data_IF_530007540163
#
_entry.id   IF_530007540163
#
_cell.length_a   1.000
_cell.length_b   1.000
_cell.length_c   1.000
_cell.angle_alpha   90.00
_cell.angle_beta   90.00
_cell.angle_gamma   90.00
#
_symmetry.space_group_name_H-M   'P 1'
#
loop_
_entity.id
_entity.type
_entity.pdbx_description
1 polymer ?
#
# COMPACT_ATOMS: atom_id res chain seq x y z
N UNK A 1 -31.09 -37.22 0.20
CA UNK A 1 -29.33 -37.49 0.37
C UNK A 1 -29.10 -35.81 0.64
N UNK A 2 -28.13 -35.90 0.82
CA UNK A 2 -27.18 -34.61 0.92
C UNK A 2 -27.19 -33.73 -0.39
N UNK A 3 -26.65 -34.63 -1.24
CA UNK A 3 -26.13 -34.56 -2.88
C UNK A 3 -27.52 -33.75 -3.37
N UNK A 4 -29.12 -34.38 -3.06
CA UNK A 4 -30.13 -33.96 -3.58
C UNK A 4 -30.05 -32.14 -3.10
N UNK A 5 -30.14 -32.15 -1.54
CA UNK A 5 -30.00 -30.95 -0.84
C UNK A 5 -29.02 -29.81 -1.74
N UNK A 6 -27.82 -30.00 -2.04
CA UNK A 6 -27.15 -29.21 -2.51
C UNK A 6 -27.04 -29.20 -3.88
N UNK A 7 -28.01 -29.68 -4.63
CA UNK A 7 -28.46 -29.49 -5.79
C UNK A 7 -29.51 -28.56 -6.40
N UNK A 8 -30.23 -29.12 -5.14
CA UNK A 8 -31.77 -28.05 -4.84
C UNK A 8 -30.65 -26.37 -4.47
N UNK A 9 -30.51 -26.28 -3.55
CA UNK A 9 -29.41 -24.90 -3.01
C UNK A 9 -28.55 -24.25 -3.97
N UNK A 10 -27.89 -25.01 -5.50
CA UNK A 10 -27.25 -24.81 -6.54
C UNK A 10 -28.25 -23.91 -7.29
N UNK A 11 -29.42 -24.96 -7.36
CA UNK A 11 -30.60 -24.48 -8.74
C UNK A 11 -31.31 -23.53 -8.59
N UNK A 12 -31.83 -23.25 -7.25
CA UNK A 12 -32.69 -21.88 -6.46
C UNK A 12 -31.56 -21.07 -6.12
N UNK A 13 -30.18 -20.76 -5.73
CA UNK A 13 -29.69 -19.96 -5.80
C UNK A 13 -29.76 -19.11 -7.27
N UNK A 14 -29.62 -19.99 -8.22
CA UNK A 14 -29.66 -19.57 -9.58
C UNK A 14 -30.77 -18.97 -10.04
N UNK A 15 -31.84 -19.34 -10.14
CA UNK A 15 -33.35 -18.91 -10.12
C UNK A 15 -33.46 -17.48 -9.46
N UNK A 16 -32.98 -17.12 -7.77
CA UNK A 16 -33.16 -16.18 -6.77
C UNK A 16 -32.74 -15.29 -7.52
N UNK A 17 -31.50 -14.86 -8.31
CA UNK A 17 -30.50 -14.14 -8.84
C UNK A 17 -31.00 -13.52 -9.77
N UNK A 18 -32.22 -14.05 -10.73
CA UNK A 18 -32.72 -14.01 -12.08
C UNK A 18 -33.44 -12.81 -12.16
N UNK A 19 -33.65 -12.13 -13.37
CA UNK A 19 -34.38 -11.08 -13.69
C UNK A 19 -35.77 -11.22 -13.11
N UNK A 20 -36.48 -12.44 -13.63
CA UNK A 20 -38.02 -13.06 -13.59
C UNK A 20 -38.77 -13.55 -12.55
N UNK A 21 -37.97 -13.48 -11.40
CA UNK A 21 -38.37 -14.39 -10.18
C UNK A 21 -39.65 -13.01 -9.75
N UNK A 22 -41.09 -14.29 -9.56
CA UNK A 22 -41.80 -13.57 -9.04
C UNK A 22 -41.47 -13.01 -7.83
N UNK A 23 -42.36 -12.29 -6.85
CA UNK A 23 -42.12 -11.99 -5.83
C UNK A 23 -42.67 -12.83 -4.40
N UNK A 24 -43.75 -13.94 -4.66
CA UNK A 24 -43.82 -15.19 -4.03
C UNK A 24 -42.94 -16.60 -4.27
N UNK A 25 -42.51 -16.15 -5.44
CA UNK A 25 -40.82 -17.06 -6.10
C UNK A 25 -39.54 -16.92 -5.00
N UNK A 26 -39.65 -15.68 -4.64
CA UNK A 26 -38.56 -15.28 -4.35
C UNK A 26 -38.57 -15.68 -2.83
N UNK A 27 -40.03 -15.31 -1.98
CA UNK A 27 -39.79 -15.63 -0.90
C UNK A 27 -39.80 -16.76 -0.36
N UNK A 28 -40.45 -17.99 -1.16
CA UNK A 28 -39.94 -19.44 -1.15
C UNK A 28 -39.21 -19.94 -1.37
N UNK A 29 -37.92 -19.13 -2.37
CA UNK A 29 -36.80 -19.42 -2.46
C UNK A 29 -35.68 -18.65 -0.82
N UNK A 30 -36.35 -17.82 -0.59
CA UNK A 30 -35.28 -17.33 1.25
C UNK A 30 -35.94 -18.61 1.79
N UNK A 31 -37.00 -18.40 2.13
CA UNK A 31 -37.62 -19.76 3.53
C UNK A 31 -37.00 -20.95 3.15
N UNK A 32 -36.29 -21.81 1.47
CA UNK A 32 -35.38 -22.64 1.19
C UNK A 32 -34.50 -22.19 2.03
N UNK A 33 -33.81 -21.16 1.93
CA UNK A 33 -32.42 -20.96 2.46
C UNK A 33 -32.37 -20.91 4.01
N UNK A 34 -33.10 -20.35 4.58
CA UNK A 34 -33.86 -20.65 5.99
C UNK A 34 -33.62 -21.66 6.59
N UNK A 35 -34.07 -22.92 6.01
CA UNK A 35 -33.93 -24.28 5.97
C UNK A 35 -32.80 -24.52 6.53
N UNK A 36 -32.10 -24.39 4.69
CA UNK A 36 -30.55 -25.18 4.47
C UNK A 36 -29.84 -24.52 5.18
N UNK A 37 -29.69 -23.18 5.55
CA UNK A 37 -28.68 -22.09 6.47
C UNK A 37 -28.40 -23.38 7.86
N UNK A 38 -29.54 -23.56 8.34
CA UNK A 38 -29.38 -24.61 9.75
C UNK A 38 -29.37 -25.77 9.44
N UNK A 39 -29.35 -26.77 8.56
CA UNK A 39 -28.97 -28.04 8.10
C UNK A 39 -27.90 -28.63 9.09
N UNK A 40 -27.95 -29.70 9.55
CA UNK A 40 -26.76 -30.37 10.24
C UNK A 40 -26.01 -30.57 9.33
N UNK A 41 -26.02 -30.86 8.17
CA UNK A 41 -24.89 -31.50 7.11
C UNK A 41 -24.13 -30.01 6.74
N UNK A 42 -23.17 -30.19 7.01
CA UNK A 42 -22.25 -29.26 7.09
C UNK A 42 -21.93 -28.93 5.36
N UNK A 43 -21.96 -30.29 4.79
CA UNK A 43 -21.79 -30.13 3.23
C UNK A 43 -22.98 -29.10 2.21
N UNK A 44 -24.38 -29.12 3.15
CA UNK A 44 -25.38 -28.47 2.75
C UNK A 44 -24.92 -26.91 2.84
N UNK A 45 -24.76 -26.47 3.94
CA UNK A 45 -24.29 -25.42 3.89
C UNK A 45 -23.36 -24.50 3.43
N UNK A 46 -21.98 -25.46 2.96
CA UNK A 46 -21.00 -25.53 2.13
C UNK A 46 -21.40 -24.63 0.61
N UNK A 47 -22.30 -25.69 0.26
CA UNK A 47 -22.78 -25.33 -1.28
C UNK A 47 -23.62 -24.08 -1.14
N UNK A 48 -24.84 -24.22 -0.04
CA UNK A 48 -25.47 -22.54 -0.01
C UNK A 48 -24.61 -21.14 0.00
N UNK A 49 -23.70 -21.60 0.67
CA UNK A 49 -23.07 -20.39 0.75
C UNK A 49 -22.11 -20.16 -0.56
N UNK A 50 -21.51 -21.25 -1.06
CA UNK A 50 -20.90 -20.88 -2.24
C UNK A 50 -21.83 -20.68 -3.39
N UNK A 51 -22.96 -20.73 -3.32
CA UNK A 51 -23.91 -20.58 -4.21
C UNK A 51 -24.14 -19.00 -3.81
N UNK A 52 -24.47 -18.87 -3.12
CA UNK A 52 -25.21 -17.26 -2.72
C UNK A 52 -23.77 -16.37 -2.30
N UNK A 53 -22.87 -16.50 -2.60
CA UNK A 53 -21.74 -15.40 -2.54
C UNK A 53 -21.48 -14.67 -3.68
N UNK A 54 -22.11 -15.10 -4.85
CA UNK A 54 -22.36 -14.36 -5.73
C UNK A 54 -23.58 -13.53 -6.21
N UNK A 55 -24.72 -13.87 -5.14
CA UNK A 55 -25.99 -12.95 -5.55
C UNK A 55 -26.61 -11.08 -5.32
N UNK A 56 -27.12 -11.05 -5.47
CA UNK A 56 -27.01 -9.29 -5.47
C UNK A 56 -27.46 -9.10 -4.51
N UNK A 57 -28.78 -9.59 -3.86
CA UNK A 57 -28.78 -9.28 -2.08
C UNK A 57 -29.79 -11.05 -1.82
N UNK A 58 -29.11 -10.66 -0.43
CA UNK A 58 -30.18 -11.74 0.13
C UNK A 58 -30.75 -11.35 1.45
N UNK A 59 -31.11 -12.33 2.51
CA UNK A 59 -31.58 -11.71 3.35
C UNK A 59 -31.35 -11.30 4.73
N UNK A 60 -30.98 -10.33 5.50
CA UNK A 60 -29.65 -9.98 6.60
C UNK A 60 -29.47 -11.55 7.60
N UNK A 61 -30.55 -12.25 8.05
CA UNK A 61 -30.51 -13.55 9.24
C UNK A 61 -29.88 -14.28 7.81
N UNK A 62 -29.55 -14.64 7.27
CA UNK A 62 -29.46 -15.73 6.03
C UNK A 62 -27.84 -15.46 6.31
N UNK A 63 -28.04 -13.84 5.88
CA UNK A 63 -26.24 -13.51 5.65
C UNK A 63 -25.52 -13.57 7.13
N UNK A 64 -25.95 -13.17 8.29
CA UNK A 64 -25.63 -13.45 9.66
C UNK A 64 -25.26 -14.75 9.90
N UNK A 65 -26.16 -15.56 9.62
CA UNK A 65 -25.96 -16.73 9.85
C UNK A 65 -24.52 -17.51 9.26
N UNK A 66 -24.23 -17.13 7.63
CA UNK A 66 -23.25 -17.94 7.20
C UNK A 66 -22.05 -17.04 7.48
N UNK A 67 -22.07 -15.63 7.82
CA UNK A 67 -20.67 -15.13 8.36
C UNK A 67 -20.17 -15.95 9.48
N UNK A 68 -21.20 -16.36 10.52
CA UNK A 68 -20.98 -16.64 12.24
C UNK A 68 -20.40 -18.64 11.66
N UNK A 69 -21.00 -19.05 10.51
CA UNK A 69 -20.72 -20.48 10.87
C UNK A 69 -19.18 -20.65 10.33
N UNK A 70 -18.45 -22.23 10.68
CA UNK A 70 -17.45 -22.56 10.69
C UNK A 70 -16.84 -21.92 9.58
N UNK A 71 -15.29 -22.47 9.42
CA UNK A 71 -15.02 -21.34 8.28
C UNK A 71 -14.78 -22.22 6.76
N UNK A 72 -15.04 -23.68 6.90
CA UNK A 72 -15.47 -23.78 5.59
C UNK A 72 -16.60 -23.26 4.86
N UNK A 73 -17.77 -22.73 5.54
CA UNK A 73 -18.78 -22.35 5.01
C UNK A 73 -18.68 -20.95 4.83
N UNK A 74 -17.83 -20.34 5.88
CA UNK A 74 -17.85 -19.15 6.40
C UNK A 74 -17.40 -17.84 5.15
N UNK A 75 -15.53 -18.25 5.01
CA UNK A 75 -14.88 -18.34 4.33
C UNK A 75 -15.22 -17.92 2.71
N UNK A 76 -15.62 -18.43 2.11
CA UNK A 76 -15.62 -18.63 0.86
C UNK A 76 -17.05 -16.94 0.86
N UNK A 77 -17.90 -17.14 1.80
CA UNK A 77 -18.91 -16.16 1.22
C UNK A 77 -18.61 -14.88 1.98
N UNK A 78 -18.06 -14.78 3.27
CA UNK A 78 -16.89 -13.33 3.65
C UNK A 78 -16.26 -12.76 2.32
N UNK A 79 -15.38 -13.78 1.87
CA UNK A 79 -14.03 -13.30 0.82
C UNK A 79 -15.46 -12.16 -0.70
N UNK A 80 -16.20 -13.30 -1.06
CA UNK A 80 -16.84 -13.14 -2.20
C UNK A 80 -18.59 -12.41 -2.43
N UNK A 81 -19.28 -12.26 -1.32
CA UNK A 81 -19.66 -11.47 -1.00
C UNK A 81 -20.09 -9.93 -0.93
N UNK A 82 -20.98 -9.47 -2.11
CA UNK A 82 -20.11 -8.15 -2.52
C UNK A 82 -20.77 -6.84 -1.21
N UNK A 83 -22.22 -7.57 -0.24
CA UNK A 83 -22.76 -6.62 -0.18
C UNK A 83 -23.06 -6.64 1.87
N UNK A 84 -21.70 -7.33 1.74
CA UNK A 84 -21.52 -7.06 3.53
C UNK A 84 -21.39 -5.32 3.72
N UNK A 85 -21.67 -5.30 5.07
CA UNK A 85 -21.62 -3.66 5.44
C UNK A 85 -20.58 -3.85 6.31
N UNK A 86 -19.87 -2.28 6.25
CA UNK A 86 -18.67 -2.11 7.04
C UNK A 86 -18.81 -2.64 8.76
N UNK A 87 -19.94 -2.45 9.51
CA UNK A 87 -19.93 -3.61 10.45
C UNK A 87 -20.31 -4.93 10.78
N UNK A 88 -20.59 -5.72 9.28
CA UNK A 88 -19.92 -7.04 9.17
C UNK A 88 -18.99 -7.00 9.16
N UNK A 89 -18.08 -6.40 8.39
CA UNK A 89 -16.67 -6.54 8.57
C UNK A 89 -15.93 -6.29 10.01
N UNK A 90 -15.79 -5.87 10.64
CA UNK A 90 -15.74 -5.13 11.53
C UNK A 90 -15.88 -6.32 12.68
N UNK A 91 -17.11 -6.66 12.97
CA UNK A 91 -17.96 -7.76 13.84
C UNK A 91 -16.96 -9.01 13.25
N UNK A 92 -16.46 -9.64 11.80
CA UNK A 92 -15.69 -10.45 11.68
C UNK A 92 -14.57 -10.35 11.88
N UNK A 93 -13.87 -9.33 12.23
CA UNK A 93 -12.49 -8.78 12.92
C UNK A 93 -12.58 -8.92 14.00
N UNK A 94 -13.41 -8.54 15.12
CA UNK A 94 -13.49 -8.73 16.23
C UNK A 94 -13.63 -10.30 16.67
N UNK A 95 -14.37 -10.61 16.41
CA UNK A 95 -15.22 -12.11 16.93
C UNK A 95 -14.66 -13.01 16.49
N UNK A 96 -14.29 -13.15 15.18
CA UNK A 96 -13.66 -14.44 14.08
C UNK A 96 -12.30 -15.18 14.01
N UNK A 97 -12.13 -16.09 13.43
CA UNK A 97 -11.04 -16.80 13.33
C UNK A 97 -10.14 -16.22 12.36
N UNK A 98 -8.46 -16.27 12.30
CA UNK A 98 -7.26 -15.56 11.54
C UNK A 98 -7.99 -15.76 10.25
N UNK A 99 -8.63 -16.90 10.03
CA UNK A 99 -9.13 -17.39 8.61
C UNK A 99 -10.12 -16.54 7.59
N UNK A 100 -11.04 -16.33 9.12
CA UNK A 100 -12.35 -15.33 8.32
C UNK A 100 -12.06 -13.70 8.21
N UNK A 101 -10.81 -13.55 9.21
CA UNK A 101 -10.32 -11.84 8.95
C UNK A 101 -9.17 -11.99 7.88
N UNK A 102 -8.57 -13.05 7.55
CA UNK A 102 -7.74 -13.13 5.92
C UNK A 102 -8.72 -13.09 4.99
N UNK A 103 -9.99 -13.34 4.80
CA UNK A 103 -10.95 -13.82 4.35
C UNK A 103 -11.70 -12.14 3.75
N UNK A 104 -11.75 -11.39 4.85
CA UNK A 104 -12.01 -10.01 4.83
C UNK A 104 -10.76 -9.19 3.95
N UNK A 105 -9.42 -9.12 4.22
CA UNK A 105 -8.21 -8.91 3.49
C UNK A 105 -8.16 -9.07 2.54
N UNK A 106 -8.67 -10.02 2.47
CA UNK A 106 -8.89 -10.34 1.17
C UNK A 106 -9.89 -9.94 0.11
N UNK A 107 -11.00 -9.29 0.89
CA UNK A 107 -11.72 -8.45 -0.34
C UNK A 107 -11.39 -7.63 -1.57
N UNK A 108 -12.13 -7.87 -2.61
CA UNK A 108 -11.78 -6.54 -3.48
C UNK A 108 -12.77 -5.80 -3.43
N UNK A 109 -11.38 -4.26 -3.11
CA UNK A 109 -12.28 -2.73 -2.82
C UNK A 109 -12.16 -2.61 -1.57
N UNK A 110 -11.54 -3.21 -0.67
CA UNK A 110 -11.84 -3.03 1.10
C UNK A 110 -11.63 -1.51 0.96
N UNK A 111 -12.56 -0.93 1.75
CA UNK A 111 -12.54 0.22 2.48
C UNK A 111 -11.08 1.02 2.86
N UNK A 112 -10.59 2.41 3.16
CA UNK A 112 -9.97 2.35 4.02
C UNK A 112 -9.99 1.94 5.52
N UNK A 113 -11.49 2.37 6.01
CA UNK A 113 -11.23 2.51 7.53
C UNK A 113 -11.12 0.78 7.82
N UNK A 114 -11.61 0.32 7.36
CA UNK A 114 -11.36 -1.24 7.41
C UNK A 114 -9.82 -2.02 7.16
N UNK A 115 -9.59 -1.14 6.33
CA UNK A 115 -7.77 -1.86 6.14
C UNK A 115 -7.27 -1.23 7.57
N UNK A 116 -7.00 -0.01 7.97
CA UNK A 116 -6.82 0.46 9.34
C UNK A 116 -7.24 -0.58 10.62
N UNK A 117 -8.76 -0.59 10.57
CA UNK A 117 -8.87 -1.77 11.68
C UNK A 117 -8.17 -2.79 11.96
N UNK A 118 -8.21 -3.43 10.47
CA UNK A 118 -7.56 -4.85 10.45
C UNK A 118 -5.53 -4.46 11.06
N UNK A 119 -5.13 -3.49 10.46
CA UNK A 119 -4.17 -3.02 11.06
C UNK A 119 -3.67 -2.96 12.47
N UNK A 120 -4.88 -2.41 13.19
CA UNK A 120 -5.11 -1.84 14.53
C UNK A 120 -5.08 -3.36 15.38
N UNK A 121 -5.60 -4.18 15.05
CA UNK A 121 -6.46 -5.08 15.63
C UNK A 121 -5.93 -6.87 15.45
N UNK A 122 -5.51 -6.76 13.72
CA UNK A 122 -5.44 -8.24 13.60
C UNK A 122 -3.92 -8.41 13.92
N UNK A 123 -3.59 -9.79 13.39
CA UNK A 123 -2.38 -10.24 13.73
C UNK A 123 -1.20 -9.90 12.12
N UNK A 124 0.18 -9.78 12.56
CA UNK A 124 1.01 -9.64 11.30
C UNK A 124 0.54 -10.41 10.17
N UNK A 125 0.28 -11.86 10.35
CA UNK A 125 -0.42 -12.83 9.05
C UNK A 125 -1.56 -12.11 8.44
N UNK A 126 -2.49 -11.45 8.78
CA UNK A 126 -3.65 -10.52 8.37
C UNK A 126 -3.60 -9.77 8.01
N UNK A 127 -2.16 -9.60 8.25
CA UNK A 127 -2.04 -7.09 8.08
C UNK A 127 -0.91 -7.80 6.48
N UNK A 128 -0.58 -8.76 6.64
CA UNK A 128 0.39 -9.10 5.39
C UNK A 128 0.00 -9.47 4.13
N UNK A 129 -1.27 -10.19 3.92
CA UNK A 129 -2.54 -10.97 3.29
C UNK A 129 -3.52 -9.20 3.04
N UNK A 130 -3.33 -8.38 4.05
CA UNK A 130 -3.61 -7.00 3.24
C UNK A 130 -3.27 -6.07 2.46
N UNK A 131 -1.76 -6.46 2.72
CA UNK A 131 -0.62 -5.61 1.99
C UNK A 131 -0.72 -5.97 0.54
N UNK A 132 -0.67 -7.66 0.60
CA UNK A 132 -0.86 -8.21 -0.86
C UNK A 132 -1.95 -8.29 -1.37
N UNK A 133 -2.98 -7.42 -1.13
CA UNK A 133 -4.20 -7.38 -1.73
C UNK A 133 -4.44 -5.99 -2.51
N UNK A 134 -3.63 -6.03 -3.81
CA UNK A 134 -3.90 -4.86 -4.59
C UNK A 134 -4.68 -4.04 -4.40
N UNK A 135 -6.01 -4.51 -4.44
CA UNK A 135 -7.45 -4.17 -4.72
C UNK A 135 -7.78 -3.04 -3.57
N UNK A 136 -6.86 -3.24 -2.40
CA UNK A 136 -7.37 -2.97 -1.06
C UNK A 136 -7.28 -1.70 -1.21
N UNK A 137 -7.89 -0.15 -0.50
CA UNK A 137 -7.39 0.67 -0.21
C UNK A 137 -6.82 1.31 1.16
N UNK A 138 -5.32 1.44 0.97
CA UNK A 138 -4.58 1.03 1.99
C UNK A 138 -4.17 2.94 1.88
N UNK A 139 -4.50 3.70 3.04
CA UNK A 139 -3.97 5.25 3.06
C UNK A 139 -2.88 5.80 3.23
N UNK A 140 -2.09 6.96 2.97
CA UNK A 140 -0.83 6.83 3.74
C UNK A 140 -0.34 6.37 5.38
N UNK A 141 -1.90 6.90 5.56
CA UNK A 141 -1.80 7.06 7.24
C UNK A 141 -1.82 5.65 7.89
N UNK A 142 -2.63 4.85 7.01
CA UNK A 142 -2.35 3.29 7.33
C UNK A 142 -1.20 2.54 7.22
N UNK A 143 -0.14 2.89 5.66
CA UNK A 143 1.03 2.62 5.72
C UNK A 143 2.33 2.83 7.19
N UNK A 144 1.40 4.44 7.33
CA UNK A 144 2.62 4.25 8.60
C UNK A 144 2.43 3.53 9.64
N UNK A 145 1.13 3.58 10.25
CA UNK A 145 0.82 2.44 11.33
C UNK A 145 1.34 0.96 11.16
N UNK A 146 1.55 0.73 9.79
CA UNK A 146 2.17 -0.73 9.61
C UNK A 146 3.42 -0.46 9.81
N UNK A 147 4.16 0.42 9.33
CA UNK A 147 5.84 0.36 9.32
C UNK A 147 6.23 0.51 10.74
N UNK A 148 5.38 1.47 11.38
CA UNK A 148 5.94 1.72 13.07
C UNK A 148 5.55 0.68 13.65
N UNK A 149 4.35 -0.03 13.43
CA UNK A 149 3.97 -1.32 14.38
C UNK A 149 4.85 -2.61 14.19
N UNK A 150 5.59 -2.71 12.82
CA UNK A 150 6.12 -4.20 12.07
C UNK A 150 7.77 -3.47 11.63
N UNK A 151 8.26 -2.77 12.10
CA UNK A 151 9.43 -1.94 11.81
C UNK A 151 10.60 -3.24 11.85
N UNK A 152 10.37 -4.20 12.31
CA UNK A 152 11.43 -5.46 12.48
C UNK A 152 10.91 -6.47 11.74
N UNK A 153 9.78 -6.72 11.63
CA UNK A 153 9.28 -7.78 10.39
C UNK A 153 9.65 -7.98 9.21
N UNK A 154 10.25 -8.80 8.64
CA UNK A 154 11.26 -9.44 7.50
C UNK A 154 9.74 -9.59 6.33
N UNK A 155 8.79 -10.14 7.19
CA UNK A 155 7.62 -10.25 6.43
C UNK A 155 6.66 -9.40 5.78
N UNK A 156 6.39 -8.37 6.68
CA UNK A 156 6.14 -7.46 6.25
C UNK A 156 6.88 -6.54 5.29
N UNK A 157 8.02 -6.56 5.24
CA UNK A 157 8.54 -5.52 4.41
C UNK A 157 8.95 -6.27 3.13
N UNK A 158 8.67 -7.19 3.02
CA UNK A 158 8.59 -8.12 1.61
C UNK A 158 7.44 -8.32 0.95
N UNK A 159 6.20 -7.96 1.69
CA UNK A 159 4.78 -7.66 1.31
C UNK A 159 4.72 -6.18 0.65
N UNK A 160 5.34 -5.48 1.34
CA UNK A 160 5.78 -3.93 1.18
C UNK A 160 6.18 -3.62 -0.47
N UNK A 161 7.56 -4.26 -0.38
CA UNK A 161 8.66 -4.41 -1.41
C UNK A 161 7.93 -5.16 -2.65
N UNK A 162 6.87 -5.88 -2.39
CA UNK A 162 5.81 -6.55 -3.98
C UNK A 162 4.56 -5.79 -4.09
N UNK A 163 4.64 -4.52 -3.38
CA UNK A 163 3.44 -4.05 -3.82
C UNK A 163 3.25 -3.03 -4.52
N UNK A 164 2.62 -3.27 -5.97
CA UNK A 164 3.29 -2.02 -6.77
C UNK A 164 2.46 -0.82 -7.14
N UNK A 165 1.68 -0.19 -5.76
CA UNK A 165 1.00 1.13 -5.47
C UNK A 165 1.56 1.80 -4.42
N UNK A 166 2.47 1.92 -4.06
CA UNK A 166 3.11 2.64 -2.59
C UNK A 166 3.19 3.99 -2.80
N UNK A 167 2.45 4.82 -2.09
CA UNK A 167 3.14 6.18 -1.69
C UNK A 167 4.40 6.57 -1.49
N UNK A 168 4.85 7.54 -2.30
CA UNK A 168 6.31 8.09 -2.38
C UNK A 168 6.97 8.15 -1.14
N UNK A 169 6.10 9.08 -0.04
CA UNK A 169 6.94 8.77 1.14
C UNK A 169 6.62 6.95 2.31
N UNK A 170 6.08 6.31 1.93
CA UNK A 170 5.96 4.98 2.31
C UNK A 170 7.49 4.61 1.90
N UNK A 171 8.05 4.38 0.14
CA UNK A 171 8.80 4.08 -0.17
C UNK A 171 9.94 4.75 0.19
N UNK A 172 9.95 5.71 0.79
CA UNK A 172 11.62 6.36 1.74
C UNK A 172 11.75 6.05 2.67
N UNK A 173 10.50 5.53 3.49
CA UNK A 173 10.26 4.94 4.85
C UNK A 173 10.94 3.84 4.49
N UNK A 174 10.88 3.00 3.38
CA UNK A 174 11.60 1.74 4.09
C UNK A 174 13.03 1.66 2.72
N UNK A 175 13.21 2.50 1.92
CA UNK A 175 14.51 2.50 1.87
C UNK A 175 15.00 3.21 3.39
N UNK A 176 14.73 4.02 4.02
CA UNK A 176 16.00 4.40 4.94
C UNK A 176 15.51 3.13 6.25
N UNK A 177 14.71 2.49 6.38
CA UNK A 177 14.74 1.46 7.40
C UNK A 177 15.41 0.09 6.92
N UNK A 178 15.66 -0.08 5.41
CA UNK A 178 16.14 -1.22 4.64
C UNK A 178 17.88 -0.62 4.89
N UNK A 179 18.46 0.37 4.73
CA UNK A 179 19.33 1.11 4.74
C UNK A 179 19.89 0.91 6.03
N UNK A 180 19.44 1.33 7.32
CA UNK A 180 19.31 1.09 8.88
C UNK A 180 19.93 -0.14 8.99
N UNK A 181 19.59 -0.87 8.69
CA UNK A 181 19.66 -2.54 8.87
C UNK A 181 20.69 -2.71 7.76
N UNK A 182 21.24 -2.93 7.29
CA UNK A 182 22.15 -2.97 6.35
C UNK A 182 23.24 -2.06 6.81
N UNK A 183 23.58 -0.88 7.07
CA UNK A 183 24.48 -0.54 8.12
C UNK A 183 25.00 -1.26 10.01
N UNK A 184 23.75 -1.83 10.53
CA UNK A 184 23.77 -2.47 11.28
C UNK A 184 24.61 -3.97 11.13
N UNK A 185 24.40 -4.71 10.04
CA UNK A 185 24.93 -5.81 9.75
C UNK A 185 26.21 -5.58 8.82
N UNK A 186 26.26 -5.10 8.46
CA UNK A 186 27.99 -4.15 7.70
C UNK A 186 29.31 -4.48 8.95
N UNK A 187 28.76 -3.44 10.20
CA UNK A 187 29.58 -3.28 11.40
C UNK A 187 29.15 -4.65 12.43
N UNK A 188 28.14 -5.35 12.17
CA UNK A 188 28.42 -6.56 13.44
C UNK A 188 28.78 -7.67 12.49
N UNK A 189 28.71 -7.89 11.70
CA UNK A 189 28.51 -9.13 10.96
C UNK A 189 30.00 -9.37 10.18
N UNK A 190 30.31 -7.80 9.29
CA UNK A 190 31.29 -7.70 8.57
C UNK A 190 32.88 -7.24 9.08
N UNK A 191 32.51 -6.63 10.46
CA UNK A 191 33.27 -5.49 10.83
C UNK A 191 34.05 -4.64 10.35
N UNK A 192 33.08 -3.93 9.46
CA UNK A 192 33.56 -2.90 9.08
C UNK A 192 33.58 -1.18 10.02
N UNK A 193 34.50 -0.42 9.78
CA UNK A 193 34.54 0.63 10.45
C UNK A 193 33.31 1.09 10.05
N UNK A 194 32.72 2.02 11.31
CA UNK A 194 31.64 2.83 11.10
C UNK A 194 31.29 3.85 10.01
N UNK A 195 32.23 4.55 9.75
CA UNK A 195 32.28 5.81 9.09
C UNK A 195 32.13 5.05 7.91
N UNK A 196 32.94 3.61 6.84
CA UNK A 196 32.68 3.20 6.01
C UNK A 196 31.29 2.80 5.62
N UNK A 197 30.95 1.89 6.99
CA UNK A 197 29.50 1.34 6.68
C UNK A 197 28.69 2.23 6.47
N UNK A 198 28.44 3.98 7.19
CA UNK A 198 28.19 4.87 6.59
C UNK A 198 27.95 5.45 5.51
N UNK A 199 29.14 5.42 5.18
CA UNK A 199 29.42 6.15 3.41
C UNK A 199 28.77 5.11 2.21
N UNK A 200 29.00 4.13 2.79
CA UNK A 200 28.35 3.36 1.81
C UNK A 200 26.77 2.99 2.00
N UNK A 201 26.32 2.96 3.16
CA UNK A 201 24.40 3.03 3.08
C UNK A 201 24.43 4.37 2.46
N UNK A 202 24.81 5.62 2.94
CA UNK A 202 24.30 6.82 2.08
C UNK A 202 24.75 6.82 0.65
N UNK A 203 25.88 6.47 -0.24
CA UNK A 203 25.47 6.17 -1.13
C UNK A 203 24.41 5.46 -1.79
N UNK A 204 24.25 4.10 -1.32
CA UNK A 204 23.44 3.37 -1.96
C UNK A 204 21.90 4.08 -2.23
N UNK A 205 21.44 4.34 -0.36
CA UNK A 205 20.09 5.51 -0.29
C UNK A 205 20.24 6.07 -1.38
N UNK A 206 20.95 7.31 -1.51
CA UNK A 206 20.95 8.25 -2.72
C UNK A 206 20.96 7.86 -3.91
N UNK A 207 21.40 6.42 -4.73
CA UNK A 207 21.04 5.92 -6.00
C UNK A 207 19.49 5.38 -6.08
N UNK A 208 19.39 5.10 -4.77
CA UNK A 208 18.04 4.13 -5.29
C UNK A 208 17.19 5.69 -5.14
N UNK A 209 17.18 6.13 -4.50
CA UNK A 209 16.22 7.80 -4.36
C UNK A 209 16.13 8.54 -5.81
N UNK A 210 17.04 8.29 -6.10
CA UNK A 210 17.33 8.97 -7.69
C UNK A 210 16.62 7.95 -8.60
N UNK A 211 16.77 6.67 -8.39
CA UNK A 211 15.98 5.72 -9.39
C UNK A 211 14.59 5.56 -9.12
N UNK A 212 14.37 5.65 -7.95
CA UNK A 212 12.57 6.00 -7.89
C UNK A 212 12.39 7.06 -8.24
N UNK A 213 12.93 8.30 -8.08
CA UNK A 213 12.85 9.71 -8.80
C UNK A 213 12.81 9.75 -10.57
N UNK A 214 13.44 8.64 -11.32
CA UNK A 214 13.35 8.34 -12.81
C UNK A 214 12.11 7.53 -13.20
N UNK A 215 11.44 6.92 -12.39
CA UNK A 215 10.31 6.02 -12.66
C UNK A 215 9.00 7.25 -12.46
N UNK A 216 9.00 7.82 -11.51
CA UNK A 216 8.35 8.79 -11.83
C UNK A 216 8.00 9.84 -12.79
N UNK A 217 6.75 9.83 -13.39
CA UNK A 217 6.63 10.77 -14.46
C UNK A 217 6.02 12.26 -14.68
N UNK A 218 5.35 12.30 -13.57
CA UNK A 218 4.50 13.69 -12.91
C UNK A 218 5.63 14.29 -12.64
N UNK A 219 5.51 15.86 -12.61
CA UNK A 219 6.24 16.73 -11.86
C UNK A 219 5.19 16.40 -10.14
N UNK A 220 4.32 16.42 -10.03
CA UNK A 220 3.80 16.57 -8.81
C UNK A 220 4.59 15.26 -7.96
N UNK A 221 4.80 13.85 -8.34
CA UNK A 221 5.21 12.99 -7.57
C UNK A 221 6.84 13.23 -7.32
N UNK A 222 6.94 14.10 -8.14
CA UNK A 222 8.62 14.22 -7.68
C UNK A 222 9.06 15.15 -7.10
N UNK A 223 7.96 16.56 -7.14
CA UNK A 223 8.00 17.69 -5.99
C UNK A 223 7.70 16.87 -4.54
N UNK A 224 6.46 16.03 -4.25
CA UNK A 224 5.90 15.41 -3.44
C UNK A 224 7.24 14.66 -2.49
N UNK A 225 7.84 13.80 -3.30
CA UNK A 225 9.20 13.10 -2.96
C UNK A 225 10.13 13.87 -2.64
N UNK A 226 10.72 15.21 -3.27
CA UNK A 226 11.68 15.93 -2.83
C UNK A 226 11.04 16.40 -1.06
N UNK A 227 9.74 17.15 -1.18
CA UNK A 227 9.11 17.49 -0.02
C UNK A 227 9.67 17.13 1.33
N UNK A 228 8.87 15.20 1.11
CA UNK A 228 9.40 14.39 1.89
C UNK A 228 10.52 14.13 2.43
N UNK A 229 11.38 13.99 1.47
CA UNK A 229 13.25 14.09 1.62
C UNK A 229 13.79 15.38 2.77
N UNK A 230 13.01 16.65 2.20
CA UNK A 230 13.25 17.69 3.18
C UNK A 230 12.95 17.64 4.21
N UNK A 231 11.68 17.29 4.41
CA UNK A 231 10.81 16.97 6.02
C UNK A 231 11.39 16.45 6.76
N UNK A 232 12.06 14.89 6.21
CA UNK A 232 12.89 14.12 7.48
C UNK A 232 14.40 14.39 7.24
N UNK A 233 14.81 15.40 6.98
CA UNK A 233 16.00 15.75 6.62
C UNK A 233 17.24 15.33 5.78
N UNK A 234 16.77 13.90 5.15
CA UNK A 234 17.22 13.37 4.01
C UNK A 234 17.91 14.21 2.53
N UNK A 235 17.37 15.44 2.43
CA UNK A 235 17.47 16.16 1.26
C UNK A 235 19.06 16.76 0.91
N UNK A 236 20.05 15.78 1.46
CA UNK A 236 21.41 16.37 1.51
C UNK A 236 21.79 16.75 0.40
N UNK A 237 23.04 17.56 0.74
CA UNK A 237 23.77 18.63 -0.58
C UNK A 237 24.37 17.61 -1.70
N UNK A 238 24.82 16.55 -1.25
CA UNK A 238 25.07 15.57 -2.30
C UNK A 238 23.96 14.32 -2.82
N UNK A 239 23.24 14.17 -2.83
CA UNK A 239 22.04 14.02 -3.11
C UNK A 239 21.61 14.73 -4.30
N UNK A 240 21.56 15.73 -3.84
CA UNK A 240 20.88 17.10 -4.74
C UNK A 240 21.99 17.14 -5.97
N UNK A 241 23.41 17.50 -5.63
CA UNK A 241 24.24 17.44 -6.91
C UNK A 241 24.20 16.42 -7.73
N UNK A 242 24.30 15.03 -6.85
CA UNK A 242 23.80 13.91 -7.83
C UNK A 242 23.10 13.62 -8.82
N UNK A 243 22.06 14.47 -8.88
CA UNK A 243 20.44 14.22 -9.14
C UNK A 243 20.80 15.04 -10.35
N UNK A 244 21.94 16.47 -10.55
CA UNK A 244 21.77 17.02 -11.96
C UNK A 244 22.83 16.05 -12.51
N UNK A 245 23.95 15.49 -11.54
CA UNK A 245 24.90 14.74 -12.46
C UNK A 245 24.57 13.56 -12.97
N UNK A 246 23.29 12.80 -12.57
CA UNK A 246 22.22 12.04 -12.90
C UNK A 246 21.35 12.48 -14.49
N UNK A 247 20.86 13.68 -14.65
CA UNK A 247 20.24 14.50 -15.81
C UNK A 247 18.92 14.58 -15.36
N UNK A 248 18.78 14.13 -13.69
CA UNK A 248 17.15 14.09 -13.43
C UNK A 248 17.17 16.20 -12.89
N UNK A 249 16.97 17.05 -14.27
CA UNK A 249 16.61 18.31 -13.69
C UNK A 249 15.37 18.56 -12.92
N UNK A 250 14.27 17.46 -12.85
CA UNK A 250 13.29 18.12 -12.42
C UNK A 250 13.22 17.79 -10.94
N UNK A 251 13.97 16.66 -10.19
CA UNK A 251 14.19 16.68 -8.83
C UNK A 251 15.39 17.27 -8.60
N UNK A 252 16.18 18.00 -9.31
CA UNK A 252 17.12 19.25 -8.65
C UNK A 252 16.77 20.49 -8.76
N UNK A 253 15.57 21.07 -10.03
CA UNK A 253 14.81 22.69 -9.48
C UNK A 253 14.20 22.18 -8.61
N UNK A 254 13.18 20.98 -8.14
CA UNK A 254 12.42 20.93 -6.73
C UNK A 254 13.16 21.14 -5.21
N UNK A 255 14.31 20.20 -5.42
CA UNK A 255 15.55 20.25 -4.44
C UNK A 255 15.89 21.84 -3.82
N UNK A 256 16.27 22.69 -4.84
CA UNK A 256 16.42 24.25 -4.92
C UNK A 256 15.30 25.26 -4.23
N UNK A 257 14.56 24.55 -4.69
CA UNK A 257 13.24 25.42 -4.32
C UNK A 257 12.92 25.09 -2.70
N UNK A 258 12.76 23.96 -2.35
CA UNK A 258 12.91 23.58 -0.80
C UNK A 258 13.75 24.29 -0.21
N UNK A 259 15.18 23.99 -0.36
CA UNK A 259 16.69 24.32 0.23
C UNK A 259 16.46 25.97 0.37
N UNK A 260 16.49 26.73 -1.16
CA UNK A 260 16.78 28.06 -1.01
C UNK A 260 15.55 28.65 -0.96
N UNK A 261 14.27 28.33 -0.53
CA UNK A 261 13.37 28.56 -0.22
C UNK A 261 12.69 29.91 -1.90
N UNK A 262 13.16 29.53 -2.57
CA UNK A 262 12.97 30.34 -4.09
C UNK A 262 11.99 29.62 -4.95
N UNK A 263 11.29 30.52 -5.51
CA UNK A 263 10.11 30.17 -6.29
C UNK A 263 10.45 29.19 -7.44
N UNK A 264 9.80 28.02 -7.82
CA UNK A 264 10.23 27.02 -9.11
C UNK A 264 10.18 28.33 -10.28
N UNK A 265 9.54 29.18 -10.69
CA UNK A 265 10.15 30.05 -11.75
C UNK A 265 10.78 30.30 -11.72
N UNK A 266 11.46 30.77 -10.62
CA UNK A 266 12.65 31.81 -10.38
C UNK A 266 13.84 30.54 -10.75
N UNK A 267 13.94 29.77 -10.24
CA UNK A 267 14.94 28.74 -10.03
C UNK A 267 15.08 28.30 -11.40
N UNK A 268 13.96 27.89 -12.06
CA UNK A 268 14.42 27.66 -13.48
C UNK A 268 14.55 28.97 -14.71
N UNK A 269 14.50 30.24 -14.16
CA UNK A 269 14.88 31.30 -15.12
C UNK A 269 16.24 31.36 -14.56
N UNK A 270 16.62 31.23 -13.51
CA UNK A 270 18.32 31.18 -13.52
C UNK A 270 18.98 30.16 -13.63
N UNK A 271 18.27 28.95 -13.95
CA UNK A 271 19.02 27.69 -14.61
C UNK A 271 19.23 27.78 -15.43
N UNK A 272 17.94 28.66 -16.39
CA UNK A 272 17.92 28.65 -17.55
C UNK A 272 18.91 29.55 -18.96
N UNK A 273 19.25 30.20 -17.52
CA UNK A 273 19.98 31.77 -18.07
C UNK A 273 21.34 31.99 -17.94
N UNK A 274 22.46 30.45 -18.67
CA UNK A 274 23.54 30.27 -18.70
C UNK A 274 24.35 30.90 -18.72
N UNK A 275 23.58 32.84 -19.29
CA UNK A 275 24.86 33.78 -19.24
C UNK A 275 25.37 34.39 -17.35
N UNK A 276 24.51 33.83 -16.61
CA UNK A 276 24.90 34.46 -15.17
C UNK A 276 25.21 33.23 -13.90
N UNK A 277 26.66 32.77 -14.37
CA UNK A 277 27.25 31.83 -13.58
C UNK A 277 27.06 32.41 -11.72
N UNK A 278 27.08 33.77 -11.61
CA UNK A 278 26.69 34.16 -10.49
C UNK A 278 25.58 34.10 -9.79
N UNK A 279 24.41 34.00 -10.58
CA UNK A 279 22.90 33.78 -10.03
C UNK A 279 23.33 32.10 -9.83
N UNK A 280 23.40 31.91 -10.31
CA UNK A 280 23.74 30.14 -9.86
C UNK A 280 23.90 29.92 -8.76
N UNK A 281 25.63 30.16 -8.49
CA UNK A 281 26.27 30.24 -7.31
C UNK A 281 25.86 31.05 -6.28
N UNK A 282 25.13 32.05 -6.30
CA UNK A 282 24.00 32.36 -5.18
C UNK A 282 23.25 31.41 -5.13
N UNK A 283 21.71 30.49 -5.88
CA UNK A 283 21.25 30.05 -5.34
C UNK A 283 21.57 29.01 -4.83
N UNK A 284 22.62 27.81 -5.58
CA UNK A 284 23.50 27.11 -4.65
C UNK A 284 23.86 27.29 -3.31
N UNK A 285 24.45 28.73 -3.09
CA UNK A 285 24.40 28.77 -1.61
C UNK A 285 23.70 29.10 -0.63
N UNK A 286 21.99 29.64 -1.31
CA UNK A 286 21.28 30.17 -0.58
C UNK A 286 20.58 28.36 0.03
N UNK A 287 20.74 27.37 -1.24
CA UNK A 287 20.48 26.07 -0.77
C UNK A 287 21.50 25.01 0.00
N UNK A 288 22.34 25.92 0.50
CA UNK A 288 23.17 25.59 1.53
C UNK A 288 24.23 24.46 0.82
N UNK A 289 24.49 24.37 -0.58
CA UNK A 289 25.23 23.44 -0.99
C UNK A 289 26.74 23.97 -1.07
N UNK A 290 27.98 22.99 -0.96
CA UNK A 290 29.09 23.20 -0.53
C UNK A 290 29.70 23.75 -1.60
N UNK A 291 30.30 24.46 -1.69
CA UNK A 291 31.63 25.57 -2.96
C UNK A 291 32.30 24.61 -3.62
N UNK A 292 32.90 23.29 -2.67
CA UNK A 292 33.23 22.27 -3.61
C UNK A 292 32.81 21.49 -4.61
N UNK A 293 31.51 21.91 -4.34
CA UNK A 293 30.38 21.26 -5.40
C UNK A 293 30.06 22.04 -6.62
N UNK A 294 30.10 23.39 -6.42
CA UNK A 294 29.75 24.09 -7.40
C UNK A 294 30.39 23.74 -9.20
N UNK A 295 31.80 23.15 -9.43
CA UNK A 295 31.85 22.67 -10.89
C UNK A 295 31.48 21.83 -11.24
N UNK A 296 30.60 20.68 -10.02
CA UNK A 296 30.14 19.46 -10.53
C UNK A 296 28.94 20.18 -11.36
N UNK A 297 27.99 21.06 -10.55
CA UNK A 297 26.79 21.31 -10.66
C UNK A 297 26.95 22.14 -12.09
N UNK A 298 27.88 23.00 -12.17
CA UNK A 298 28.37 23.89 -13.64
C UNK A 298 28.70 23.17 -14.65
N UNK A 299 29.34 22.09 -14.30
CA UNK A 299 29.54 21.22 -15.55
C UNK A 299 28.24 19.96 -16.53
N UNK A 300 27.45 19.99 -15.13
CA UNK A 300 26.18 18.85 -15.19
C UNK A 300 25.11 20.16 -15.98
N UNK A 301 24.82 21.04 -15.82
CA UNK A 301 24.05 22.08 -16.03
C UNK A 301 24.70 22.51 -17.72
N UNK A 302 25.78 22.66 -18.18
CA UNK A 302 26.48 22.85 -19.62
C UNK A 302 26.03 21.43 -20.51
N UNK A 303 25.60 20.63 -19.64
CA UNK A 303 25.67 18.92 -20.75
C UNK A 303 24.11 18.88 -21.27
N UNK A 304 23.17 19.21 -19.91
CA UNK A 304 21.47 19.17 -20.41
C UNK A 304 21.44 20.80 -21.55
#
# INVERSE_FOLDING_TARGET
>A
SVENKAAAAQKISAYYDGTDISERGRKLAEDIFRIMVEDVQVKVREVLSESLKNCKSIPRDITVKLINDQDSVAVPFIKYYANLTKEDLISIIEAQSSNKQKAVAQRKNLPEDVSQYIVDKCSEDVVGVLISNESANIVEKTYDSIIDKYSDSDNIKKHLVYRSDLPVSVIEKIVSSLSDELQKRLITTHNLPNNIATDIVEQVKEKTTLRISEEYSSDKQIEELVHQLYASNHLTPSLVVRSICMGDLKFFEYALVYLSNTPLLEVRKILFNLQVDFMIRNLLRKAFIPKSMFPEVSSALNVI
#
